data_IF_006003439963
#
_entry.id   IF_006003439963
#
_cell.length_a   1.000
_cell.length_b   1.000
_cell.length_c   1.000
_cell.angle_alpha   90.00
_cell.angle_beta   90.00
_cell.angle_gamma   90.00
#
_symmetry.space_group_name_H-M   'P 1'
#
loop_
_entity.id
_entity.type
_entity.pdbx_description
1 polymer ?
#
# COMPACT_ATOMS: atom_id res chain seq x y z
N UNK A 1 19.18 -16.99 -16.35
CA UNK A 1 19.26 -15.76 -15.58
C UNK A 1 18.06 -15.63 -14.56
N UNK A 2 18.08 -16.23 -13.22
CA UNK A 2 17.20 -15.44 -12.21
C UNK A 2 16.86 -14.38 -12.21
N UNK A 3 15.55 -13.83 -12.05
CA UNK A 3 15.11 -12.33 -11.59
C UNK A 3 15.42 -11.93 -10.12
N UNK A 4 15.66 -10.75 -9.52
CA UNK A 4 15.63 -10.36 -8.62
C UNK A 4 14.99 -11.20 -7.60
N UNK A 5 15.54 -11.88 -6.77
CA UNK A 5 14.70 -11.97 -5.48
C UNK A 5 13.78 -11.27 -4.42
N UNK A 6 12.48 -10.93 -5.22
CA UNK A 6 12.13 -9.99 -4.33
C UNK A 6 11.89 -10.46 -3.58
N UNK A 7 11.94 -11.90 -2.34
CA UNK A 7 11.26 -12.28 -1.12
C UNK A 7 13.02 -12.32 -0.26
N UNK A 8 14.01 -12.46 -0.54
CA UNK A 8 15.19 -11.78 -0.17
C UNK A 8 15.23 -10.74 0.90
N UNK A 9 16.19 -10.69 2.24
CA UNK A 9 16.08 -9.58 2.74
C UNK A 9 16.76 -8.23 1.99
N UNK A 10 16.60 -6.94 2.01
CA UNK A 10 17.20 -6.10 1.64
C UNK A 10 18.61 -5.47 1.57
N UNK A 11 18.83 -6.35 3.10
CA UNK A 11 20.05 -6.02 3.94
C UNK A 11 20.20 -4.71 4.25
N UNK A 12 19.34 -3.87 3.88
CA UNK A 12 19.71 -2.31 4.23
C UNK A 12 18.46 -2.17 5.05
N UNK A 13 18.12 -1.10 6.14
CA UNK A 13 17.17 -0.55 6.63
C UNK A 13 17.18 1.18 6.22
N UNK A 14 15.59 1.20 5.69
CA UNK A 14 16.28 2.99 4.91
C UNK A 14 14.49 3.59 5.02
N UNK A 15 14.60 4.44 4.24
CA UNK A 15 13.18 5.38 4.07
C UNK A 15 13.66 6.21 2.90
N UNK A 16 12.36 5.84 2.07
CA UNK A 16 11.99 6.85 0.92
C UNK A 16 10.60 7.75 0.69
N UNK A 17 10.68 8.69 0.46
CA UNK A 17 9.36 9.39 -0.33
C UNK A 17 8.22 9.03 -0.81
N UNK A 18 7.23 8.76 -1.28
CA UNK A 18 6.14 8.39 -1.98
C UNK A 18 5.61 9.38 -2.83
N UNK A 19 6.22 10.21 -3.55
CA UNK A 19 5.70 11.35 -4.12
C UNK A 19 4.62 10.85 -5.32
N UNK A 20 2.93 10.99 -5.29
CA UNK A 20 2.60 10.61 -6.34
C UNK A 20 2.80 11.57 -8.16
N UNK A 21 3.16 11.74 -8.35
CA UNK A 21 2.88 12.69 -9.96
C UNK A 21 1.80 12.74 -10.18
N UNK A 22 0.57 11.92 -10.10
CA UNK A 22 -0.57 12.53 -10.48
C UNK A 22 -1.40 13.15 -9.36
N UNK A 23 -1.95 14.24 -9.61
CA UNK A 23 -3.19 14.46 -8.33
C UNK A 23 -4.18 14.46 -9.00
N UNK A 24 -5.13 14.57 -7.92
CA UNK A 24 -6.64 13.92 -8.31
C UNK A 24 -7.07 13.80 -9.41
N UNK A 25 -7.07 15.23 -9.96
CA UNK A 25 -7.74 16.01 -11.14
C UNK A 25 -6.97 15.04 -12.20
N UNK A 26 -6.12 14.63 -12.64
CA UNK A 26 -5.31 14.48 -13.69
C UNK A 26 -5.50 12.94 -13.19
N UNK A 27 -6.05 12.83 -12.35
CA UNK A 27 -6.29 10.88 -11.91
C UNK A 27 -7.82 10.84 -12.42
N UNK A 28 -8.29 11.93 -12.22
CA UNK A 28 -9.98 11.91 -12.75
C UNK A 28 -10.15 11.62 -14.46
N UNK A 29 -8.88 12.53 -14.90
CA UNK A 29 -8.99 13.32 -16.19
C UNK A 29 -8.42 11.94 -17.04
N UNK A 30 -7.89 11.11 -16.51
CA UNK A 30 -7.15 9.81 -16.86
C UNK A 30 -8.05 9.03 -17.76
N UNK A 31 -8.13 8.52 -18.78
CA UNK A 31 -9.32 7.50 -19.65
C UNK A 31 -8.64 6.24 -18.85
N UNK A 32 -9.61 5.16 -18.73
CA UNK A 32 -9.72 3.90 -18.66
C UNK A 32 -9.00 3.16 -18.97
N UNK A 33 -8.90 3.52 -20.43
CA UNK A 33 -8.03 2.57 -21.54
C UNK A 33 -6.33 2.99 -22.06
N UNK A 34 -6.24 3.74 -21.16
CA UNK A 34 -5.08 4.18 -21.02
C UNK A 34 -3.66 3.68 -20.82
N UNK A 35 -2.44 3.07 -21.38
CA UNK A 35 -2.25 1.20 -21.39
C UNK A 35 -1.25 1.76 -20.33
N UNK A 36 -0.24 2.72 -19.99
CA UNK A 36 0.12 3.02 -18.76
C UNK A 36 0.52 4.52 -18.32
N UNK A 37 0.46 4.40 -17.28
CA UNK A 37 -0.04 6.16 -16.02
C UNK A 37 1.13 5.83 -15.22
N UNK A 38 2.27 6.22 -15.48
CA UNK A 38 3.18 6.43 -14.47
C UNK A 38 2.66 7.30 -13.24
N UNK A 39 2.92 6.60 -11.50
CA UNK A 39 2.59 7.35 -10.78
C UNK A 39 3.68 7.71 -10.01
N UNK A 40 4.56 7.12 -9.66
CA UNK A 40 5.93 7.37 -8.75
C UNK A 40 7.05 6.45 -9.58
N UNK A 41 8.40 6.95 -8.89
CA UNK A 41 9.07 6.35 -8.92
C UNK A 41 10.44 6.22 -7.88
N UNK A 42 10.98 5.19 -7.01
CA UNK A 42 10.99 4.65 -5.93
C UNK A 42 12.49 4.04 -5.93
N UNK A 43 13.97 4.45 -4.96
CA UNK A 43 14.85 4.13 -5.11
C UNK A 43 14.47 2.96 -3.71
N UNK A 44 14.51 1.73 -3.88
CA UNK A 44 14.47 1.02 -2.67
C UNK A 44 15.73 -0.03 -2.30
N UNK A 45 16.40 0.55 -1.59
CA UNK A 45 17.62 -0.53 -1.58
C UNK A 45 18.79 -0.88 -2.27
N UNK A 46 18.75 0.31 -3.43
CA UNK A 46 19.73 0.33 -4.63
C UNK A 46 18.57 -0.98 -5.84
N UNK A 47 17.49 -1.08 -5.45
CA UNK A 47 15.97 -1.54 -6.54
C UNK A 47 15.47 0.27 -7.15
N UNK A 48 15.52 -0.06 -8.17
CA UNK A 48 14.50 0.95 -9.24
C UNK A 48 12.99 0.90 -9.37
N UNK A 49 12.40 1.52 -8.40
CA UNK A 49 10.79 0.95 -8.77
C UNK A 49 9.86 1.97 -9.27
N UNK A 50 10.14 1.35 -10.43
CA UNK A 50 8.54 2.41 -11.28
C UNK A 50 6.78 1.84 -10.92
N UNK A 51 6.05 2.85 -10.57
CA UNK A 51 5.01 2.74 -9.83
C UNK A 51 4.24 2.74 -11.03
N UNK A 52 3.36 2.26 -11.67
CA UNK A 52 2.21 2.40 -12.75
C UNK A 52 0.80 2.29 -12.85
N UNK A 53 0.00 2.83 -13.30
CA UNK A 53 -1.18 2.24 -14.02
C UNK A 53 -1.27 1.30 -14.88
N UNK A 54 -1.95 0.43 -15.55
CA UNK A 54 -1.82 0.08 -16.53
C UNK A 54 -3.35 -0.32 -16.55
N UNK A 55 -3.32 -1.04 -17.94
CA UNK A 55 -5.27 -1.13 -18.44
C UNK A 55 -5.86 -1.70 -17.15
N UNK A 56 -7.31 -1.11 -17.16
CA UNK A 56 -8.19 -1.53 -16.53
C UNK A 56 -8.09 -1.50 -14.93
N UNK A 57 -7.18 -0.27 -14.94
CA UNK A 57 -6.89 0.26 -13.99
C UNK A 57 -6.43 -0.66 -12.35
N UNK A 58 -5.31 -1.39 -12.61
CA UNK A 58 -4.51 -2.59 -12.17
C UNK A 58 -3.39 -1.73 -11.87
N UNK A 59 -2.50 -1.22 -10.53
CA UNK A 59 -1.68 -0.58 -10.16
C UNK A 59 -0.58 -1.63 -9.88
N UNK A 60 0.74 -1.57 -11.14
CA UNK A 60 1.62 -2.32 -11.12
C UNK A 60 2.91 -1.66 -10.53
N UNK A 61 4.39 -2.34 -10.43
CA UNK A 61 5.37 -2.28 -9.96
C UNK A 61 6.53 -2.75 -10.60
N UNK A 62 7.22 -1.99 -11.44
CA UNK A 62 8.22 -2.47 -12.03
C UNK A 62 9.63 -2.40 -11.67
N UNK A 63 10.39 -3.01 -11.62
CA UNK A 63 11.71 -2.83 -11.29
C UNK A 63 12.95 -3.11 -12.40
N UNK A 64 13.68 -2.23 -12.89
CA UNK A 64 14.83 -2.30 -13.54
C UNK A 64 15.84 -3.10 -13.21
N UNK A 65 15.95 -4.21 -13.91
CA UNK A 65 17.25 -5.41 -13.98
C UNK A 65 18.52 -5.11 -14.43
N UNK A 66 19.66 -5.43 -14.08
CA UNK A 66 20.88 -5.31 -14.41
C UNK A 66 21.12 -5.13 -16.27
N UNK A 67 20.21 -5.65 -16.61
CA UNK A 67 20.30 -6.01 -17.97
C UNK A 67 19.28 -3.99 -18.98
N UNK A 68 18.85 -3.93 -17.99
CA UNK A 68 18.30 -2.68 -18.02
C UNK A 68 16.60 -2.68 -18.41
N UNK A 69 16.08 -3.72 -18.64
CA UNK A 69 14.59 -4.36 -18.78
C UNK A 69 13.99 -4.14 -17.63
N UNK A 70 13.23 -3.25 -17.49
CA UNK A 70 12.08 -3.11 -16.57
C UNK A 70 11.07 -4.23 -16.75
N UNK A 71 11.00 -5.13 -15.51
CA UNK A 71 10.24 -6.28 -15.03
C UNK A 71 8.67 -6.12 -14.28
N UNK A 72 7.85 -6.40 -14.18
CA UNK A 72 6.50 -6.21 -13.27
C UNK A 72 7.48 -7.65 -12.10
N UNK A 73 7.00 -6.51 -10.92
CA UNK A 73 7.55 -7.39 -9.80
C UNK A 73 6.12 -7.81 -8.86
N UNK A 74 5.26 -6.76 -9.09
CA UNK A 74 4.10 -7.24 -8.16
C UNK A 74 3.34 -6.32 -8.69
N UNK A 75 1.83 -6.55 -8.54
CA UNK A 75 0.47 -6.03 -9.60
C UNK A 75 -1.01 -6.07 -8.06
N UNK A 76 -1.59 -5.19 -8.40
CA UNK A 76 -3.01 -5.60 -7.56
C UNK A 76 -3.69 -4.34 -8.28
N UNK A 77 -5.45 -4.78 -7.52
CA UNK A 77 -6.48 -3.50 -7.91
C UNK A 77 -7.13 -3.84 -6.75
N UNK A 78 -7.75 -2.72 -6.29
CA UNK A 78 -8.67 -2.76 -5.29
C UNK A 78 -9.96 -3.10 -5.64
N UNK A 79 -10.48 -4.02 -4.69
CA UNK A 79 -11.75 -4.81 -4.47
C UNK A 79 -12.86 -4.13 -3.65
N UNK A 80 -14.31 -3.87 -3.99
CA UNK A 80 -14.99 -3.63 -3.01
C UNK A 80 -15.49 -4.54 -2.55
N UNK A 81 -15.16 -5.07 -1.28
CA UNK A 81 -16.17 -6.33 -0.29
C UNK A 81 -17.21 -5.68 0.48
N UNK A 82 -18.48 -6.19 -0.54
CA UNK A 82 -19.09 -5.73 0.80
C UNK A 82 -19.33 -7.26 1.57
N UNK A 83 -19.60 -6.80 3.24
CA UNK A 83 -19.85 -7.75 4.32
C UNK A 83 -21.08 -7.33 5.23
N UNK A 84 -21.92 -7.99 5.22
CA UNK A 84 -22.99 -7.68 6.24
C UNK A 84 -23.84 -8.84 6.29
N UNK A 85 -24.00 -9.28 7.38
CA UNK A 85 -24.95 -10.16 8.18
C UNK A 85 -26.38 -9.34 8.51
N UNK A 86 -27.38 -8.78 7.95
CA UNK A 86 -28.06 -7.86 8.66
C UNK A 86 -27.79 -6.13 9.49
N UNK A 87 -28.97 -5.71 8.64
CA UNK A 87 -29.10 -3.98 8.59
C UNK A 87 -28.40 -3.37 8.53
N UNK A 88 -26.70 -3.22 8.47
CA UNK A 88 -25.83 -2.51 8.18
C UNK A 88 -24.42 -3.31 7.09
N UNK A 89 -24.80 -2.74 5.39
CA UNK A 89 -23.66 -3.15 4.82
C UNK A 89 -22.33 -2.58 5.09
N UNK A 90 -21.46 -2.86 5.46
CA UNK A 90 -20.24 -2.37 5.43
C UNK A 90 -19.11 -2.33 3.82
N UNK A 91 -18.95 -1.37 3.29
CA UNK A 91 -18.16 -1.35 2.37
C UNK A 91 -17.09 -1.12 2.15
N UNK A 92 -16.14 -1.44 2.09
CA UNK A 92 -14.56 -1.69 2.70
C UNK A 92 -13.86 -1.95 1.15
N UNK A 93 -12.68 -1.62 1.09
CA UNK A 93 -11.76 -1.96 -0.22
C UNK A 93 -10.76 -2.62 0.17
N UNK A 94 -10.21 -3.51 -0.19
CA UNK A 94 -9.05 -4.88 -0.10
C UNK A 94 -8.35 -4.74 -1.57
N UNK A 95 -6.77 -4.92 -1.23
CA UNK A 95 -6.27 -4.96 -2.68
C UNK A 95 -5.30 -6.23 -2.90
N UNK A 96 -5.57 -7.50 -3.26
CA UNK A 96 -4.90 -8.63 -2.93
C UNK A 96 -4.22 -8.43 -4.28
N UNK A 97 -3.21 -9.17 -3.90
CA UNK A 97 -1.87 -8.57 -4.95
C UNK A 97 -1.07 -10.00 -5.67
N UNK A 98 -0.83 -9.25 -6.70
CA UNK A 98 0.23 -10.92 -7.65
C UNK A 98 1.58 -10.13 -7.77
N UNK A 99 2.77 -11.09 -7.02
CA UNK A 99 3.99 -10.45 -7.07
C UNK A 99 4.86 -12.27 -7.60
N UNK A 100 5.61 -11.84 -8.82
CA UNK A 100 5.85 -12.81 -9.85
C UNK A 100 4.96 -14.30 -9.73
N UNK A 101 3.62 -13.59 -10.00
CA UNK A 101 2.73 -15.16 -10.13
C UNK A 101 1.99 -15.50 -9.02
N UNK A 102 2.66 -15.02 -7.92
CA UNK A 102 1.73 -15.76 -6.47
C UNK A 102 1.08 -14.62 -6.50
N UNK A 103 -0.16 -15.42 -5.28
CA UNK A 103 -0.96 -14.54 -4.98
C UNK A 103 -0.86 -14.24 -3.33
N UNK A 104 -1.11 -12.79 -3.14
CA UNK A 104 -1.23 -12.39 -1.00
C UNK A 104 -2.93 -12.01 -1.46
N UNK A 105 -3.13 -12.65 -0.67
CA UNK A 105 -4.57 -12.49 -0.54
C UNK A 105 -5.00 -11.54 1.16
N UNK A 106 -5.78 -10.63 1.10
CA UNK A 106 -6.11 -9.40 1.62
C UNK A 106 -7.44 -9.79 2.51
N UNK A 107 -7.43 -9.89 4.04
CA UNK A 107 -8.54 -10.11 4.54
C UNK A 107 -8.64 -9.02 5.91
N UNK A 108 -10.12 -8.33 5.88
CA UNK A 108 -10.15 -7.31 6.83
C UNK A 108 -10.80 -7.76 8.09
N UNK A 109 -10.08 -7.75 9.08
CA UNK A 109 -10.68 -8.35 10.33
C UNK A 109 -10.87 -6.76 11.40
N UNK A 110 -11.86 -7.26 12.58
CA UNK A 110 -11.69 -6.10 13.38
C UNK A 110 -10.98 -6.43 14.10
N UNK A 111 -9.92 -5.27 14.56
CA UNK A 111 -9.12 -5.47 15.73
C UNK A 111 -9.61 -4.53 16.80
N UNK A 112 -10.23 -4.74 17.72
CA UNK A 112 -10.93 -4.19 19.16
C UNK A 112 -12.38 -3.42 18.75
N UNK A 113 -12.22 -2.28 19.40
CA UNK A 113 -13.61 -1.67 19.41
C UNK A 113 -14.32 -0.84 17.74
N UNK A 114 -13.02 -0.07 17.92
CA UNK A 114 -13.15 0.76 16.54
C UNK A 114 -11.59 1.14 15.55
N UNK A 115 -11.38 0.04 15.45
CA UNK A 115 -10.03 -0.19 14.62
C UNK A 115 -9.95 -1.40 13.94
N UNK A 116 -9.32 -1.63 12.54
CA UNK A 116 -9.54 -2.70 11.50
C UNK A 116 -8.03 -2.63 11.72
N UNK A 117 -7.75 -4.08 10.92
CA UNK A 117 -6.73 -4.51 10.31
C UNK A 117 -6.74 -5.52 8.88
N UNK A 118 -5.94 -5.40 8.07
CA UNK A 118 -6.07 -6.28 7.14
C UNK A 118 -4.66 -7.96 7.84
N UNK A 119 -5.33 -8.83 7.39
CA UNK A 119 -4.87 -10.06 7.84
C UNK A 119 -4.03 -10.39 6.39
N UNK A 120 -2.94 -10.58 6.09
CA UNK A 120 -2.06 -10.31 4.72
C UNK A 120 -1.50 -11.99 4.64
N UNK A 121 -1.79 -13.12 4.18
CA UNK A 121 -1.57 -13.91 3.40
C UNK A 121 -1.09 -14.54 2.34
N UNK A 122 0.34 -14.78 1.99
CA UNK A 122 1.36 -14.58 0.94
C UNK A 122 1.74 -16.20 0.67
N UNK A 123 2.58 -15.96 -0.05
CA UNK A 123 3.36 -17.51 -0.69
C UNK A 123 4.25 -18.24 0.32
N UNK A 124 4.21 -19.52 0.77
CA UNK A 124 5.72 -19.89 1.79
C UNK A 124 5.29 -19.60 2.57
N UNK A 125 3.63 -19.71 3.72
CA UNK A 125 3.01 -19.87 4.36
C UNK A 125 3.72 -18.23 5.48
N UNK A 126 3.86 -17.23 4.34
CA UNK A 126 4.24 -15.56 5.24
C UNK A 126 2.99 -15.13 5.09
N UNK A 127 2.46 -14.98 6.65
CA UNK A 127 1.18 -14.01 7.06
C UNK A 127 2.11 -12.55 7.78
N UNK A 128 1.32 -11.46 7.45
CA UNK A 128 1.10 -10.18 8.01
C UNK A 128 0.06 -9.84 8.52
N UNK A 129 0.14 -9.08 8.92
CA UNK A 129 -0.77 -7.67 9.59
C UNK A 129 -0.72 -6.59 9.19
N UNK A 130 -1.20 -6.37 8.17
CA UNK A 130 -1.46 -4.34 8.35
C UNK A 130 -2.65 -3.34 8.74
N UNK A 131 -1.57 -3.01 9.69
CA UNK A 131 -2.85 -1.93 10.53
C UNK A 131 -2.21 -0.52 10.60
N UNK A 132 -3.35 0.12 10.67
CA UNK A 132 -3.18 1.75 11.12
C UNK A 132 -3.24 2.07 12.57
N UNK A 133 -1.76 2.79 12.32
CA UNK A 133 -1.62 3.14 13.73
C UNK A 133 -1.39 4.96 13.57
N UNK A 134 -1.25 5.38 15.07
CA UNK A 134 -1.31 6.75 15.46
C UNK A 134 -2.23 6.54 16.65
N UNK A 135 -1.95 7.79 17.27
CA UNK A 135 -2.50 7.48 18.77
C UNK A 135 -3.75 8.70 18.57
N UNK A 136 -4.13 9.64 18.28
CA UNK A 136 -5.67 10.06 17.93
C UNK A 136 -6.45 9.49 16.39
N UNK A 137 -5.44 9.95 15.61
CA UNK A 137 -5.73 9.46 14.15
C UNK A 137 -4.68 8.42 13.38
N UNK A 138 -5.13 7.86 12.98
CA UNK A 138 -4.25 6.67 11.86
C UNK A 138 -3.55 7.78 11.45
N UNK A 139 -1.69 7.87 10.92
CA UNK A 139 -1.37 8.95 10.64
C UNK A 139 -0.41 8.06 9.90
N UNK A 140 -0.39 6.54 10.02
CA UNK A 140 0.55 5.76 9.06
C UNK A 140 0.04 4.21 9.01
N UNK A 141 0.30 3.36 8.23
CA UNK A 141 -0.26 2.02 8.04
C UNK A 141 1.54 1.27 8.73
N UNK A 142 1.00 0.09 9.63
CA UNK A 142 1.94 -1.25 10.17
C UNK A 142 2.39 -2.11 9.41
N UNK A 143 3.14 -2.54 8.46
CA UNK A 143 2.93 -3.82 8.38
C UNK A 143 3.71 -4.64 9.22
N UNK A 144 3.46 -5.42 9.83
CA UNK A 144 4.21 -6.67 10.87
C UNK A 144 4.07 -8.05 10.63
N UNK A 145 4.76 -8.90 10.61
CA UNK A 145 4.92 -10.22 10.25
C UNK A 145 4.37 -10.99 11.65
N UNK A 146 3.80 -12.19 11.39
CA UNK A 146 3.17 -12.71 12.35
C UNK A 146 4.16 -13.41 12.89
N UNK A 147 3.89 -13.55 14.72
CA UNK A 147 4.69 -13.26 15.40
C UNK A 147 6.03 -12.35 16.04
N UNK A 148 5.99 -11.70 15.10
CA UNK A 148 6.29 -9.80 15.57
C UNK A 148 5.66 -9.50 16.32
N UNK A 149 6.77 -8.66 16.62
CA UNK A 149 6.63 -7.48 17.49
C UNK A 149 5.91 -5.63 17.08
N UNK A 150 7.19 -5.92 16.15
CA UNK A 150 7.45 -4.36 16.01
C UNK A 150 7.24 -4.59 14.13
N UNK A 151 6.93 -3.16 13.56
CA UNK A 151 6.41 -3.14 12.27
C UNK A 151 7.83 -3.55 10.93
N UNK A 152 7.45 -4.64 10.41
CA UNK A 152 8.94 -4.23 9.17
C UNK A 152 8.84 -2.90 8.35
N UNK A 153 7.78 -2.71 8.21
CA UNK A 153 7.36 -1.61 7.23
C UNK A 153 6.31 -0.54 7.53
N UNK A 154 6.75 0.20 7.54
CA UNK A 154 5.57 1.38 8.00
C UNK A 154 5.62 2.47 7.01
N UNK A 155 4.39 2.94 6.51
CA UNK A 155 3.76 3.58 5.85
C UNK A 155 3.47 4.71 5.88
N UNK A 156 3.55 6.24 5.97
CA UNK A 156 2.83 7.48 6.71
C UNK A 156 1.92 7.51 5.61
N UNK A 157 0.97 8.32 6.34
CA UNK A 157 -0.63 8.45 5.91
C UNK A 157 -0.63 9.87 5.91
N UNK A 158 0.59 10.76 4.50
CA UNK A 158 0.17 12.26 4.70
C UNK A 158 -1.05 12.21 3.04
N UNK A 159 -1.84 13.66 3.82
CA UNK A 159 -1.84 14.68 4.36
C UNK A 159 -2.70 13.59 5.66
N UNK A 160 -2.43 14.18 6.76
CA UNK A 160 -3.75 13.70 8.54
C UNK A 160 -4.71 14.93 8.32
N UNK A 161 -5.28 14.65 8.17
CA UNK A 161 -6.82 15.77 8.26
C UNK A 161 -6.87 16.32 10.14
N UNK A 162 -6.87 17.58 9.78
CA UNK A 162 -6.51 18.23 11.46
C UNK A 162 -5.00 18.28 12.33
N UNK A 163 -4.17 17.62 11.86
CA UNK A 163 -2.94 18.00 11.82
C UNK A 163 -1.89 19.13 10.79
N UNK A 164 -2.09 20.39 10.72
CA UNK A 164 -1.55 21.08 9.68
C UNK A 164 -0.32 20.92 9.48
N UNK A 165 0.51 21.08 11.10
CA UNK A 165 1.38 21.63 11.81
C UNK A 165 2.59 19.75 11.98
N UNK A 166 3.02 19.09 10.91
CA UNK A 166 4.73 18.40 11.06
C UNK A 166 3.96 16.86 11.36
N UNK A 167 4.67 16.53 10.80
CA UNK A 167 6.05 17.12 9.67
C UNK A 167 5.36 17.04 8.46
N UNK A 168 5.79 18.26 8.04
CA UNK A 168 5.92 19.19 6.37
C UNK A 168 6.59 18.05 5.64
N UNK A 169 6.25 17.31 4.42
CA UNK A 169 6.53 16.78 3.62
C UNK A 169 5.79 15.72 3.00
N UNK A 170 6.06 14.92 2.15
CA UNK A 170 5.72 13.79 1.19
C UNK A 170 5.20 12.23 2.24
N UNK A 171 4.25 11.56 1.96
CA UNK A 171 4.12 10.89 2.56
C UNK A 171 5.08 9.53 2.47
N UNK A 172 5.83 8.86 3.20
CA UNK A 172 7.22 7.97 3.02
C UNK A 172 6.91 6.64 3.01
N UNK A 173 7.69 5.92 3.03
CA UNK A 173 7.67 4.43 3.75
C UNK A 173 9.15 4.35 3.88
N UNK A 174 9.09 3.78 5.29
CA UNK A 174 10.31 3.45 5.83
C UNK A 174 10.51 1.64 6.47
N UNK A 175 11.62 1.17 6.17
CA UNK A 175 11.88 -0.87 6.07
C UNK A 175 12.93 -0.42 6.89
N UNK A 176 12.85 -1.82 7.99
CA UNK A 176 14.04 -2.54 8.57
C UNK A 176 14.85 -3.35 7.67
N UNK A 177 16.04 -3.44 8.18
CA UNK A 177 17.23 -4.10 7.12
C UNK A 177 16.89 -5.95 6.88
N UNK A 178 16.31 -6.52 7.29
CA UNK A 178 15.27 -7.63 7.75
C UNK A 178 14.10 -7.51 6.35
N UNK A 179 13.64 -6.46 5.95
CA UNK A 179 12.63 -6.64 4.77
C UNK A 179 12.90 -6.89 3.78
N UNK A 180 11.98 -8.05 2.76
CA UNK A 180 12.00 -7.49 1.45
C UNK A 180 11.45 -6.12 0.69
N UNK A 181 11.84 -6.42 -0.87
CA UNK A 181 11.46 -6.11 -1.19
C UNK A 181 9.80 -5.38 -1.36
N UNK A 182 9.52 -6.89 -1.75
CA UNK A 182 7.93 -6.74 -1.48
C UNK A 182 7.16 -6.28 -0.53
N UNK A 183 7.83 -6.93 0.84
CA UNK A 183 6.99 -6.04 2.10
C UNK A 183 7.12 -4.83 1.76
N UNK A 184 8.30 -3.89 1.45
CA UNK A 184 7.84 -2.80 0.90
C UNK A 184 6.53 -2.27 -0.03
N UNK A 185 6.60 -2.93 -1.28
CA UNK A 185 5.80 -2.36 -2.21
C UNK A 185 4.68 -2.40 -1.45
N UNK A 186 4.10 -3.60 -0.74
CA UNK A 186 2.84 -4.02 -0.86
C UNK A 186 1.98 -2.86 -0.03
N UNK A 187 2.31 -2.07 1.29
CA UNK A 187 1.97 -0.81 1.69
C UNK A 187 1.89 0.53 0.75
N UNK A 188 3.06 0.59 -0.28
CA UNK A 188 2.86 1.88 -0.91
C UNK A 188 2.10 1.51 -2.10
N UNK A 189 1.58 0.23 -2.69
CA UNK A 189 1.06 0.13 -3.68
C UNK A 189 -0.57 0.25 -3.32
N UNK A 190 -1.20 -0.05 -2.14
CA UNK A 190 -2.24 -0.18 -1.61
C UNK A 190 -2.44 1.54 -1.03
N UNK A 191 -1.64 2.01 -0.52
CA UNK A 191 -1.59 3.54 -0.02
C UNK A 191 -2.40 4.53 -1.29
N UNK A 192 -0.79 4.13 -2.60
CA UNK A 192 -1.37 4.80 -3.83
C UNK A 192 -2.54 4.51 -4.75
N UNK A 193 -3.04 3.37 -4.15
CA UNK A 193 -4.51 2.85 -4.81
C UNK A 193 -5.79 3.58 -4.09
N UNK A 194 -5.77 3.73 -2.60
CA UNK A 194 -6.24 4.19 -1.54
C UNK A 194 -6.60 5.73 -1.64
N UNK A 195 -5.30 6.51 -1.89
CA UNK A 195 -5.09 7.90 -1.75
C UNK A 195 -6.40 9.14 -2.96
N UNK A 196 -6.23 8.17 -4.23
CA UNK A 196 -7.53 8.76 -5.20
C UNK A 196 -8.54 8.13 -4.36
N UNK A 197 -9.23 7.46 -4.09
CA UNK A 197 -10.55 6.67 -3.60
C UNK A 197 -11.19 7.35 -2.51
N UNK A 198 -10.25 8.32 -1.43
CA UNK A 198 -10.46 8.24 -0.45
C UNK A 198 -11.20 7.35 1.02
N UNK A 199 -10.19 6.34 0.37
CA UNK A 199 -10.32 5.07 1.48
C UNK A 199 -8.82 4.52 2.78
N UNK A 200 -8.32 5.91 3.34
CA UNK A 200 -7.27 5.66 4.62
C UNK A 200 -7.65 6.75 5.71
N UNK A 201 -7.18 5.59 6.74
CA UNK A 201 -8.62 5.88 8.19
C UNK A 201 -8.15 7.53 8.94
N UNK A 202 -9.09 7.36 9.29
CA UNK A 202 -9.59 9.01 9.96
C UNK A 202 -9.77 10.15 9.32
N UNK A 203 -8.95 10.40 8.26
CA UNK A 203 -9.45 11.25 7.32
C UNK A 203 -11.28 10.85 7.09
N UNK A 204 -11.52 9.55 6.31
CA UNK A 204 -12.54 8.76 6.18
C UNK A 204 -13.41 9.22 7.44
N UNK A 205 -13.45 9.51 8.55
CA UNK A 205 -13.93 8.75 9.31
C UNK A 205 -14.69 10.94 10.28
N UNK A 206 -14.13 11.89 9.54
CA UNK A 206 -14.72 13.16 9.52
C UNK A 206 -14.77 13.36 8.59
N UNK A 207 -14.82 12.94 6.81
CA UNK A 207 -15.45 13.35 5.69
C UNK A 207 -16.88 12.99 5.64
N UNK A 208 -17.05 11.50 6.63
CA UNK A 208 -18.32 11.32 6.72
C UNK A 208 -19.17 11.89 7.27
N UNK A 209 -19.16 12.92 8.24
CA UNK A 209 -19.84 13.39 8.85
C UNK A 209 -20.88 12.76 10.07
N UNK A 210 -20.30 10.99 10.19
CA UNK A 210 -20.79 10.33 11.55
C UNK A 210 -20.87 10.68 13.19
N UNK A 211 -21.12 12.39 13.05
CA UNK A 211 -21.37 12.72 13.73
C UNK A 211 -22.63 13.22 12.81
N UNK A 212 -24.00 12.64 12.68
CA UNK A 212 -25.43 12.14 12.66
C UNK A 212 -25.57 11.09 13.18
#
# INVERSE_FOLDING_TARGET
>A
MTGPDVWAPLGTAGTVDVVDALTHLQFQGTRTTAPHVHRCTLDVAGHHVDVHWRLGRVLACSVTGPDGEAREVASGKAEGVRTGQDTFVWDYTVMPLTVLGGTIEVTRERSGRDRWEFRVDGPQDRTWRWRPAGTLIADRMELTRDGERSPVVTHTLRPVPGHPRSPSGPPTVTWQESASLVEVLMPVLWVLDQVHKGLLPKAQRIARLEFL
#
